data_IF_645543998166
#
_entry.id   IF_645543998166
#
_cell.length_a   1.000
_cell.length_b   1.000
_cell.length_c   1.000
_cell.angle_alpha   90.00
_cell.angle_beta   90.00
_cell.angle_gamma   90.00
#
_symmetry.space_group_name_H-M   'P 1'
#
loop_
_entity.id
_entity.type
_entity.pdbx_description
1 polymer ?
#
# COMPACT_ATOMS: atom_id res chain seq x y z
N UNK A 1 -2.56 -20.16 -15.81
CA UNK A 1 -2.93 -19.40 -15.22
C UNK A 1 -2.83 -19.56 -13.81
N UNK A 2 -2.00 -18.49 -13.45
CA UNK A 2 -1.85 -18.69 -11.86
C UNK A 2 -3.48 -17.99 -10.61
N UNK A 3 -3.33 -19.29 -10.14
CA UNK A 3 -4.80 -19.08 -9.08
C UNK A 3 -4.62 -17.81 -8.35
N UNK A 4 -3.48 -16.46 -8.44
CA UNK A 4 -3.54 -15.74 -7.90
C UNK A 4 -2.88 -14.64 -8.77
N UNK A 5 -3.80 -14.29 -8.98
CA UNK A 5 -3.54 -12.52 -10.29
C UNK A 5 -3.05 -11.57 -9.30
N UNK A 6 -2.18 -10.88 -10.23
CA UNK A 6 -1.09 -9.76 -9.40
C UNK A 6 -2.60 -8.99 -9.60
N UNK A 7 -2.72 -7.58 -8.16
CA UNK A 7 -3.09 -6.66 -8.49
C UNK A 7 -2.05 -5.28 -8.80
N UNK A 8 -2.66 -4.01 -9.11
CA UNK A 8 -2.29 -3.12 -9.64
C UNK A 8 -2.10 -2.55 -7.94
N UNK A 9 -1.38 -2.14 -7.69
CA UNK A 9 -0.06 -1.68 -6.25
C UNK A 9 -1.24 -0.52 -6.16
N UNK A 10 -1.59 0.32 -6.94
CA UNK A 10 -2.36 1.95 -6.58
C UNK A 10 -3.35 1.46 -6.21
N UNK A 11 -4.44 0.64 -6.39
CA UNK A 11 -5.54 -0.68 -5.92
C UNK A 11 -5.34 -0.89 -4.76
N UNK A 12 -4.45 -1.55 -4.01
CA UNK A 12 -4.06 -2.18 -2.95
C UNK A 12 -3.95 -0.94 -2.01
N UNK A 13 -3.09 0.09 -2.51
CA UNK A 13 -3.02 1.18 -1.41
C UNK A 13 -4.69 2.40 -1.45
N UNK A 14 -5.01 2.36 -2.31
CA UNK A 14 -6.40 2.52 -2.45
C UNK A 14 -7.15 1.75 -1.04
N UNK A 15 -7.40 0.71 -1.44
CA UNK A 15 -8.04 0.45 -0.51
C UNK A 15 -7.84 0.39 1.19
N UNK A 16 -6.41 0.25 1.32
CA UNK A 16 -5.54 0.12 2.37
C UNK A 16 -6.28 1.38 3.41
N UNK A 17 -6.17 2.54 2.23
CA UNK A 17 -6.25 4.08 2.90
C UNK A 17 -7.94 4.22 3.43
N UNK A 18 -8.66 3.14 2.41
CA UNK A 18 -10.28 2.93 3.11
C UNK A 18 -10.31 2.17 3.78
N UNK A 19 -9.85 1.18 4.11
CA UNK A 19 -9.92 0.67 5.54
C UNK A 19 -9.81 1.03 6.67
N UNK A 20 -8.89 2.42 6.68
CA UNK A 20 -8.66 3.30 7.77
C UNK A 20 -7.02 2.94 7.96
N UNK A 21 -6.19 2.76 7.25
CA UNK A 21 -4.67 3.12 7.38
C UNK A 21 -4.46 4.62 6.80
N UNK A 22 -3.51 5.40 7.39
CA UNK A 22 -2.89 6.39 7.22
C UNK A 22 -1.79 6.35 6.33
N UNK A 23 -1.31 7.52 5.97
CA UNK A 23 -0.22 7.37 5.00
C UNK A 23 0.46 8.26 6.54
N UNK A 24 1.68 7.83 7.02
CA UNK A 24 2.56 8.19 8.33
C UNK A 24 3.81 8.90 7.38
N UNK A 25 4.66 8.31 6.32
CA UNK A 25 5.59 8.63 5.75
C UNK A 25 5.46 8.24 4.28
N UNK A 26 5.81 8.96 3.67
CA UNK A 26 6.75 8.40 1.93
C UNK A 26 8.10 8.93 2.08
N UNK A 27 8.80 7.87 1.32
CA UNK A 27 10.06 8.15 0.99
C UNK A 27 9.71 7.22 -0.71
N UNK A 28 10.28 8.40 -1.76
CA UNK A 28 10.23 7.62 -3.26
C UNK A 28 9.15 6.91 -3.48
N UNK A 29 9.30 5.12 -3.53
CA UNK A 29 8.12 4.01 -3.95
C UNK A 29 7.79 3.40 -2.60
N UNK A 30 8.21 4.02 -1.53
CA UNK A 30 7.94 3.35 0.08
C UNK A 30 7.15 4.19 0.98
N UNK A 31 6.05 3.66 1.00
CA UNK A 31 5.03 4.51 2.06
C UNK A 31 4.81 3.46 3.53
N UNK A 32 4.85 4.81 4.52
CA UNK A 32 4.73 3.97 5.74
C UNK A 32 3.39 4.13 6.27
N UNK A 33 2.31 3.61 6.46
CA UNK A 33 0.72 3.34 6.68
C UNK A 33 0.83 2.81 8.29
N UNK A 34 0.18 4.00 8.60
CA UNK A 34 -0.01 4.15 10.27
C UNK A 34 -1.68 3.69 10.62
N UNK A 35 -1.90 2.88 11.20
CA UNK A 35 -3.43 2.32 11.97
C UNK A 35 -3.37 2.94 13.42
N UNK A 36 -4.59 3.20 14.04
CA UNK A 36 -4.89 3.15 15.45
C UNK A 36 -4.84 1.53 15.99
N UNK A 37 -4.13 1.59 17.00
CA UNK A 37 -4.06 -0.04 17.28
C UNK A 37 -3.06 -0.95 16.85
N UNK A 38 -2.82 -0.64 15.57
CA UNK A 38 -1.79 -1.60 14.64
C UNK A 38 -0.67 -0.65 14.67
N UNK A 39 0.16 -1.72 14.75
CA UNK A 39 2.12 -1.42 14.29
C UNK A 39 1.93 -0.60 12.81
N UNK A 40 3.09 -0.06 13.27
CA UNK A 40 3.21 0.61 11.61
C UNK A 40 3.38 -0.20 10.38
N UNK A 41 3.44 -0.33 8.88
CA UNK A 41 3.09 -1.03 8.26
C UNK A 41 3.68 0.07 7.02
N UNK A 42 5.17 -0.31 6.49
CA UNK A 42 5.66 -0.37 5.28
C UNK A 42 4.98 -1.02 3.53
N UNK A 43 4.48 -0.28 2.68
CA UNK A 43 4.14 -0.56 1.67
C UNK A 43 4.85 0.18 0.54
N UNK A 44 5.66 -0.79 -0.07
CA UNK A 44 6.40 -0.41 -1.13
C UNK A 44 5.97 -0.83 -2.24
N UNK A 45 5.98 0.27 -3.38
CA UNK A 45 5.59 -0.01 -4.77
C UNK A 45 6.26 0.63 -5.50
N UNK A 46 6.42 0.48 -7.08
CA UNK A 46 7.39 0.98 -8.32
C UNK A 46 5.78 1.51 -8.95
N UNK A 47 6.00 3.02 -8.77
CA UNK A 47 4.77 3.56 -9.42
C UNK A 47 5.30 3.95 -10.93
N UNK A 48 5.85 2.83 -11.66
CA UNK A 48 6.68 3.02 -13.23
C UNK A 48 6.44 1.78 -13.96
N UNK A 49 5.48 0.99 -14.08
CA UNK A 49 5.06 -0.04 -14.90
C UNK A 49 3.32 0.16 -14.61
N UNK A 50 2.76 1.10 -15.24
CA UNK A 50 1.75 1.27 -16.90
C UNK A 50 1.36 2.60 -17.07
#
# INVERSE_FOLDING_TARGET
MSTWPSTRARRVLAALLRIGWRIKRQDGSHRVLSRPGWSDFVFAFHDTEE
#
